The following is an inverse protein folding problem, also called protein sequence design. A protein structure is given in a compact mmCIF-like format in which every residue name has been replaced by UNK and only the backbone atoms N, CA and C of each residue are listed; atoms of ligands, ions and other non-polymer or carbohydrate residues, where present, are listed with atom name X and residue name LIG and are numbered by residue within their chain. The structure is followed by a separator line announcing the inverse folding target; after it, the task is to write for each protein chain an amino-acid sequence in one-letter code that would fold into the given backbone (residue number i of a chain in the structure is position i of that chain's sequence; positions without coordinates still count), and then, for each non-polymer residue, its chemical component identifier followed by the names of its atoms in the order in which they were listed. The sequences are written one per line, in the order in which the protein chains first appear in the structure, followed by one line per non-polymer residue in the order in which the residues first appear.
data_IF_418115612398
#
_entry.id   IF_418115612398
#
_cell.length_a   1.000
_cell.length_b   1.000
_cell.length_c   1.000
_cell.angle_alpha   90.00
_cell.angle_beta   90.00
_cell.angle_gamma   90.00
#
_symmetry.space_group_name_H-M   'P 1'
#
loop_
_entity.id
_entity.type
_entity.pdbx_description
1 polymer ?
#
# COMPACT_ATOMS: atom_id res chain seq x y z
N UNK A 1 -3.65 19.55 13.51
CA UNK A 1 -3.75 19.23 12.29
C UNK A 1 -4.00 17.87 11.51
N UNK A 2 -4.22 17.99 11.10
CA UNK A 2 -4.59 16.68 9.69
C UNK A 2 -3.21 16.22 9.77
N UNK A 3 -2.43 15.51 9.31
CA UNK A 3 -1.35 14.84 8.50
C UNK A 3 -1.64 14.24 7.33
N UNK A 4 -0.95 13.97 6.56
CA UNK A 4 -0.73 13.43 5.03
C UNK A 4 -0.01 12.33 5.02
N UNK A 5 -0.48 11.33 4.47
CA UNK A 5 0.38 9.71 3.99
C UNK A 5 -0.06 9.19 3.15
N UNK A 6 0.95 8.34 2.27
CA UNK A 6 0.71 7.76 1.18
C UNK A 6 0.62 6.08 1.68
N UNK A 7 -0.50 5.80 0.75
CA UNK A 7 -0.61 4.03 0.87
C UNK A 7 -0.25 3.58 -0.37
N UNK A 8 1.11 2.58 -0.45
CA UNK A 8 1.24 2.15 -1.80
C UNK A 8 1.19 1.10 -1.87
N UNK A 9 -0.33 0.75 -2.99
CA UNK A 9 -0.81 -0.10 -3.93
C UNK A 9 0.15 -0.99 -4.89
N UNK A 10 1.40 -1.67 -4.71
CA UNK A 10 2.58 -2.04 -5.49
C UNK A 10 2.20 -3.55 -6.15
N UNK A 11 1.93 -3.21 -7.45
CA UNK A 11 1.59 -4.37 -8.21
C UNK A 11 2.51 -5.14 -8.96
N UNK A 12 2.47 -6.22 -8.84
CA UNK A 12 3.40 -7.47 -9.70
C UNK A 12 2.26 -8.17 -9.97
N UNK A 13 2.29 -8.19 -11.74
CA UNK A 13 0.90 -8.74 -12.49
C UNK A 13 0.00 -9.05 -11.57
N UNK A 14 -0.53 -9.95 -11.31
CA UNK A 14 -2.30 -10.30 -10.48
C UNK A 14 -2.09 -10.26 -8.97
N UNK A 15 -0.82 -9.72 -8.83
CA UNK A 15 -0.39 -9.68 -7.33
C UNK A 15 -0.37 -7.91 -6.53
N UNK A 16 -0.20 -7.95 -5.14
CA UNK A 16 0.14 -7.11 -4.77
C UNK A 16 0.73 -7.16 -3.50
N UNK A 17 1.38 -6.39 -3.05
CA UNK A 17 2.53 -6.38 -2.06
C UNK A 17 1.88 -5.64 -0.80
N UNK A 18 1.76 -6.75 -0.18
CA UNK A 18 1.42 -6.28 1.47
C UNK A 18 2.36 -6.91 2.51
N UNK A 19 2.48 -5.93 3.38
CA UNK A 19 3.44 -6.20 4.85
C UNK A 19 2.88 -6.36 6.10
N UNK A 20 3.37 -7.24 6.99
CA UNK A 20 3.14 -7.74 8.25
C UNK A 20 3.64 -6.78 9.22
N UNK A 21 3.19 -5.79 9.90
CA UNK A 21 3.80 -4.67 10.61
C UNK A 21 4.21 -5.50 11.71
N UNK A 22 5.70 -4.60 12.05
CA UNK A 22 6.63 -5.63 13.25
C UNK A 22 5.86 -5.10 14.74
N UNK A 23 6.33 -5.39 15.52
CA UNK A 23 6.08 -6.15 17.04
C UNK A 23 6.05 -3.81 17.15
N UNK A 24 7.30 -3.27 17.23
CA UNK A 24 7.80 -1.53 17.34
C UNK A 24 6.98 -1.10 16.58
N UNK A 25 5.48 -1.25 15.48
CA UNK A 25 4.77 -0.83 15.31
C UNK A 25 3.36 -0.50 15.08
N UNK A 26 2.52 0.66 15.66
CA UNK A 26 1.40 0.98 15.70
C UNK A 26 0.34 -0.31 14.78
N UNK A 27 -0.44 -1.16 15.04
CA UNK A 27 -1.20 -2.65 14.49
C UNK A 27 -0.20 -3.71 14.23
N UNK A 28 0.39 -3.49 15.10
CA UNK A 28 1.71 -4.78 14.70
C UNK A 28 0.89 -6.57 14.60
N UNK A 29 1.83 -6.90 13.72
CA UNK A 29 0.86 -8.08 13.33
C UNK A 29 -0.33 -7.86 12.40
N UNK A 30 -0.48 -6.82 11.69
CA UNK A 30 -1.62 -6.50 11.15
C UNK A 30 -0.81 -6.45 9.71
N UNK A 31 -1.83 -6.86 8.50
CA UNK A 31 -1.54 -7.24 7.30
C UNK A 31 -1.99 -5.66 6.75
N UNK A 32 -1.12 -4.87 5.39
CA UNK A 32 -1.34 -3.65 5.28
C UNK A 32 -0.26 -3.26 3.84
N UNK A 33 -0.43 -2.70 2.93
CA UNK A 33 0.54 -2.19 2.10
C UNK A 33 1.07 -1.30 2.94
N UNK A 34 2.62 -0.78 1.92
CA UNK A 34 3.08 -0.28 2.33
C UNK A 34 3.04 1.35 2.78
N UNK A 35 3.50 2.17 3.67
CA UNK A 35 2.52 3.67 4.11
C UNK A 35 3.51 4.14 4.52
N UNK A 36 3.20 5.38 4.73
CA UNK A 36 4.19 6.54 5.59
C UNK A 36 3.50 7.60 4.83
N UNK A 37 4.58 8.62 6.11
CA UNK A 37 3.91 10.24 6.34
C UNK A 37 4.61 10.61 5.07
N UNK A 38 3.85 11.79 4.22
CA UNK A 38 4.19 12.81 3.27
C UNK A 38 4.98 13.84 4.07
N UNK A 39 6.82 13.46 3.80
CA UNK A 39 7.54 14.68 4.46
C UNK A 39 7.08 16.09 4.03
N UNK A 40 7.58 16.89 4.86
CA UNK A 40 7.84 18.81 4.56
C UNK A 40 8.31 19.21 3.32
N UNK A 41 7.50 19.25 2.11
CA UNK A 41 7.70 19.72 1.25
C UNK A 41 8.22 18.69 0.37
N UNK A 42 7.79 17.33 0.08
CA UNK A 42 7.79 16.09 -0.46
C UNK A 42 6.47 16.08 -1.10
N UNK A 43 6.68 15.39 -2.18
CA UNK A 43 5.79 15.23 -3.50
C UNK A 43 4.90 13.82 -2.98
N UNK A 44 3.63 13.71 -3.33
CA UNK A 44 3.61 12.14 -2.93
C UNK A 44 3.93 11.01 -3.67
N UNK A 45 4.47 11.61 -5.15
CA UNK A 45 4.82 10.52 -5.83
C UNK A 45 6.14 10.05 -5.47
N UNK A 46 6.89 11.38 -4.68
CA UNK A 46 8.42 11.15 -3.83
C UNK A 46 8.28 10.38 -2.47
N UNK A 47 7.11 10.33 -1.76
CA UNK A 47 6.73 9.52 -1.14
C UNK A 47 6.52 8.31 -1.25
N UNK A 48 6.08 7.41 -1.92
CA UNK A 48 5.83 6.40 -2.64
C UNK A 48 6.72 5.56 -3.02
N UNK A 49 7.87 6.42 -3.79
CA UNK A 49 9.17 5.80 -3.70
C UNK A 49 10.00 5.84 -2.61
N UNK A 50 10.09 6.32 -2.00
CA UNK A 50 11.35 6.28 -0.40
C UNK A 50 10.24 5.34 -0.19
N UNK A 51 8.75 5.29 0.62
CA UNK A 51 8.65 4.33 1.19
C UNK A 51 8.69 2.80 1.08
N UNK A 52 8.24 2.67 -0.39
CA UNK A 52 8.48 1.37 -1.25
C UNK A 52 10.24 0.74 -0.65
N UNK A 53 11.16 1.79 -0.85
CA UNK A 53 12.65 1.56 -1.07
C UNK A 53 12.75 1.17 0.55
N UNK A 54 12.22 1.77 1.43
CA UNK A 54 12.76 2.09 2.94
C UNK A 54 12.34 1.31 3.77
N UNK A 55 10.70 0.87 3.86
CA UNK A 55 10.12 -0.73 4.13
C UNK A 55 10.52 -2.00 3.50
N UNK A 56 10.79 -2.02 2.42
CA UNK A 56 10.74 -3.25 1.96
C UNK A 56 11.80 -2.71 0.78
N UNK A 57 12.26 -2.17 0.40
CA UNK A 57 14.05 -2.38 -0.46
C UNK A 57 13.58 -2.53 -1.72
N UNK A 58 12.30 -2.13 -2.44
CA UNK A 58 11.71 -1.85 -3.84
C UNK A 58 11.75 -0.57 -4.44
N UNK A 59 12.75 -0.75 -6.12
CA UNK A 59 12.11 0.37 -6.63
C UNK A 59 11.08 0.15 -7.68
N UNK A 60 9.90 1.15 -7.27
CA UNK A 60 8.59 1.26 -8.07
C UNK A 60 8.28 2.38 -8.70
N UNK A 61 7.62 2.80 -9.54
CA UNK A 61 6.78 3.34 -10.61
C UNK A 61 5.66 3.53 -9.99
N UNK A 62 5.27 5.16 -9.20
CA UNK A 62 4.11 5.56 -8.79
C UNK A 62 3.15 5.77 -10.27
N UNK A 63 2.01 5.32 -10.79
CA UNK A 63 1.29 5.76 -11.58
C UNK A 63 -0.05 6.35 -11.35
N UNK A 64 -1.09 6.53 -10.26
CA UNK A 64 -1.82 7.74 -10.11
C UNK A 64 -1.96 7.31 -8.98
N UNK A 65 -2.88 8.21 -8.37
CA UNK A 65 -3.84 8.17 -7.01
C UNK A 65 -5.15 7.41 -7.74
N UNK A 66 -5.39 6.05 -6.39
CA UNK A 66 -6.76 5.52 -7.14
C UNK A 66 -8.00 5.48 -6.11
N UNK A 67 -7.14 5.86 -4.79
CA UNK A 67 -8.37 6.37 -3.69
C UNK A 67 -7.59 7.22 -2.28
N UNK A 68 -8.75 7.68 -1.68
CA UNK A 68 -8.72 8.56 -0.61
C UNK A 68 -9.48 8.14 0.57
N UNK A 69 -9.00 7.93 1.88
CA UNK A 69 -9.71 7.69 3.08
C UNK A 69 -9.11 8.37 3.72
N UNK A 70 -9.82 8.62 5.44
CA UNK A 70 -9.08 8.86 6.92
C UNK A 70 -8.62 7.37 7.20
N UNK A 71 -7.79 7.64 7.96
CA UNK A 71 -7.57 6.36 9.05
C UNK A 71 -8.18 6.77 10.10
N UNK A 72 -8.26 5.43 10.87
CA UNK A 72 -9.76 4.96 11.95
C UNK A 72 -9.65 5.50 13.05
N UNK A 73 -8.79 6.47 13.18
CA UNK A 73 -8.35 7.50 14.62
C UNK A 73 -8.47 8.49 13.80
N UNK A 74 -8.74 9.57 12.88
CA UNK A 74 -8.71 10.57 12.15
C UNK A 74 -7.55 11.44 12.31
N UNK A 75 -6.62 10.53 12.67
CA UNK A 75 -5.01 11.41 12.57
C UNK A 75 -4.42 11.45 10.81
N UNK A 76 -4.66 10.88 10.00
CA UNK A 76 -3.74 10.68 8.51
C UNK A 76 -5.00 11.08 7.75
N UNK A 77 -4.93 11.89 7.08
CA UNK A 77 -5.06 11.67 5.36
C UNK A 77 -4.89 10.71 4.54
N UNK A 78 -5.50 9.96 3.94
CA UNK A 78 -4.32 8.42 3.39
C UNK A 78 -4.98 8.35 2.15
N UNK A 79 -3.80 8.74 0.81
CA UNK A 79 -3.26 8.79 -0.34
C UNK A 79 -3.51 7.32 -0.94
N UNK A 80 -4.52 6.73 -1.54
CA UNK A 80 -3.70 5.32 -1.87
C UNK A 80 -3.20 5.61 -3.16
N UNK A 81 -1.92 5.28 -3.59
CA UNK A 81 -1.34 5.32 -4.82
C UNK A 81 -1.20 3.82 -5.86
N UNK A 82 -1.42 3.69 -6.81
CA UNK A 82 -1.05 2.59 -7.64
C UNK A 82 0.51 2.47 -8.20
N UNK A 83 1.24 1.64 -8.05
CA UNK A 83 2.73 1.78 -8.18
C UNK A 83 2.83 0.34 -8.65
N UNK A 84 3.76 0.54 -9.93
CA UNK A 84 4.62 -0.82 -10.74
C UNK A 84 5.52 -1.30 -9.87
N UNK A 85 6.08 -2.60 -9.93
CA UNK A 85 7.05 -3.49 -9.20
C UNK A 85 8.07 -2.66 -10.61
N UNK A 86 9.42 -2.25 -10.29
CA UNK A 86 9.87 -2.20 -11.68
C UNK A 86 11.67 -2.96 -11.37
N UNK A 87 11.98 -2.84 -9.70
CA UNK A 87 13.15 -3.58 -10.03
C UNK A 87 13.57 -3.86 -8.23
N UNK A 88 14.51 -5.18 -8.29
CA UNK A 88 14.60 -4.93 -6.57
C UNK A 88 14.01 -6.39 -6.16
N UNK A 89 15.17 -6.62 -5.00
CA UNK A 89 14.35 -7.85 -3.81
C UNK A 89 13.93 -7.61 -2.64
N UNK A 90 12.87 -8.37 -1.96
CA UNK A 90 12.14 -8.03 -0.57
C UNK A 90 13.51 -7.64 -0.16
N UNK A 91 13.84 -6.49 0.74
CA UNK A 91 14.79 -6.59 1.77
C UNK A 91 13.92 -5.79 2.80
N UNK A 92 13.56 -6.43 3.93
CA UNK A 92 12.47 -5.85 5.06
C UNK A 92 13.48 -5.20 6.10
N UNK A 93 12.76 -3.85 6.24
CA UNK A 93 13.05 -3.08 7.56
C UNK A 93 12.75 -3.50 8.48
N UNK A 94 13.41 -4.32 9.46
CA UNK A 94 13.00 -5.01 10.33
C UNK A 94 12.41 -4.16 11.79
N UNK A 95 12.56 -3.00 11.63
CA UNK A 95 11.70 -2.38 12.70
C UNK A 95 10.50 -2.03 12.32
N UNK A 96 9.76 -2.08 11.27
CA UNK A 96 8.70 -1.68 10.47
C UNK A 96 7.74 -2.45 10.21
N UNK A 97 8.61 -3.84 9.39
CA UNK A 97 8.27 -4.88 8.55
C UNK A 97 8.55 -6.06 9.49
N UNK A 98 7.98 -7.15 9.64
CA UNK A 98 7.93 -8.09 9.65
C UNK A 98 8.19 -9.51 8.71
N UNK A 99 7.35 -9.73 8.07
CA UNK A 99 6.92 -10.09 6.92
C UNK A 99 6.38 -9.53 5.62
N UNK A 100 6.43 -9.72 4.78
CA UNK A 100 6.19 -9.59 3.16
C UNK A 100 5.47 -10.41 2.49
N UNK A 101 4.54 -10.81 1.47
CA UNK A 101 3.90 -11.67 0.55
C UNK A 101 3.36 -10.60 -0.65
N UNK A 102 3.53 -11.44 -1.15
CA UNK A 102 2.33 -10.79 -2.80
C UNK A 102 1.14 -11.84 -2.83
N UNK A 103 0.24 -10.86 -2.90
CA UNK A 103 -0.81 -11.53 -2.30
C UNK A 103 -2.01 -11.50 -3.67
N UNK A 104 -3.10 -12.47 -4.33
CA UNK A 104 -4.26 -12.15 -5.10
C UNK A 104 -5.08 -10.99 -3.90
N UNK A 105 -6.08 -10.26 -5.01
CA UNK A 105 -7.45 -9.76 -4.04
C UNK A 105 -8.03 -10.71 -3.58
N UNK A 106 -8.23 -11.40 -3.70
CA UNK A 106 -8.93 -12.51 -3.31
C UNK A 106 -7.85 -13.35 -2.21
N UNK A 107 -6.78 -13.68 -1.74
CA UNK A 107 -6.06 -14.20 -0.80
C UNK A 107 -6.38 -12.89 0.73
N UNK A 108 -5.96 -11.30 0.04
CA UNK A 108 -6.22 -10.60 1.13
C UNK A 108 -7.53 -10.52 1.66
N UNK A 109 -8.95 -11.17 0.80
CA UNK A 109 -9.72 -10.95 1.42
C UNK A 109 -9.72 -12.19 2.52
N UNK A 110 -8.76 -13.06 2.91
CA UNK A 110 -8.93 -14.30 3.75
C UNK A 110 -8.00 -14.10 4.83
N UNK A 111 -7.57 -12.69 4.90
CA UNK A 111 -6.74 -12.44 6.05
C UNK A 111 -7.54 -12.04 7.13
N UNK A 112 -6.76 -12.66 8.80
CA UNK A 112 -7.96 -12.26 9.55
C UNK A 112 -7.67 -11.10 10.21
N UNK A 113 -6.21 -10.74 10.41
CA UNK A 113 -5.99 -9.42 10.58
C UNK A 113 -5.50 -8.53 9.84
N UNK A 114 -6.09 -7.60 9.03
CA UNK A 114 -6.02 -6.49 8.14
C UNK A 114 -7.02 -5.22 8.63
N UNK A 115 -6.38 -3.92 8.31
CA UNK A 115 -7.45 -2.79 8.95
C UNK A 115 -8.94 -2.87 7.45
N UNK A 116 -9.36 -2.44 8.49
CA UNK A 116 -11.26 -2.11 7.91
C UNK A 116 -10.94 -1.42 6.17
N UNK A 117 -10.11 -0.12 6.21
CA UNK A 117 -10.13 0.50 5.26
C UNK A 117 -9.00 -0.15 3.88
N UNK A 118 -7.87 -1.06 4.58
CA UNK A 118 -7.47 -2.06 3.54
C UNK A 118 -8.51 -2.95 2.37
N UNK A 119 -9.24 -3.79 3.87
CA UNK A 119 -10.33 -4.68 2.96
C UNK A 119 -11.54 -3.75 2.08
N UNK A 120 -11.70 -2.29 2.53
CA UNK A 120 -12.80 -2.01 1.46
C UNK A 120 -11.84 -1.54 0.12
N UNK A 121 -10.55 -0.93 0.31
CA UNK A 121 -10.29 -1.00 -1.02
C UNK A 121 -9.91 -2.18 -1.66
N UNK A 122 -9.43 -3.63 -0.86
CA UNK A 122 -9.43 -4.23 -2.04
C UNK A 122 -10.70 -5.36 -2.58
N UNK A 123 -11.90 -5.22 -1.75
CA UNK A 123 -12.98 -5.71 -1.90
C UNK A 123 -13.76 -4.65 -2.98
N UNK A 124 -13.32 -3.52 -2.80
CA UNK A 124 -14.89 -2.47 -3.83
C UNK A 124 -13.63 -2.10 -4.90
N UNK A 125 -12.79 -1.34 -4.49
CA UNK A 125 -11.95 -0.35 -5.49
C UNK A 125 -11.19 -1.15 -6.06
N UNK A 126 -10.29 -2.03 -6.03
CA UNK A 126 -8.94 -2.43 -6.36
C UNK A 126 -9.99 -2.99 -7.40
N UNK A 127 -11.09 -4.37 -7.23
CA UNK A 127 -11.78 -5.03 -8.20
C UNK A 127 -12.48 -4.40 -9.77
N UNK A 128 -12.77 -2.95 -9.39
CA UNK A 128 -13.37 -1.77 -10.06
C UNK A 128 -12.54 -1.62 -11.02
N UNK A 129 -11.22 -0.69 -10.54
CA UNK A 129 -10.27 -0.47 -11.72
C UNK A 129 -9.32 -1.61 -12.65
N UNK A 130 -9.87 -2.50 -12.02
CA UNK A 130 -8.75 -3.49 -12.93
C UNK A 130 -10.24 -4.20 -14.15
N UNK A 131 -11.20 -3.99 -14.04
CA UNK A 131 -12.75 -3.92 -15.04
C UNK A 131 -12.67 -2.56 -15.74
N UNK A 132 -12.31 -1.36 -15.10
CA UNK A 132 -11.93 -0.86 -15.90
C UNK A 132 -10.63 -1.00 -17.30
N UNK A 133 -9.81 -1.31 -16.55
CA UNK A 133 -8.50 -1.12 -17.57
C UNK A 133 -9.00 -2.30 -18.82
N UNK A 134 -9.51 -3.33 -18.37
CA UNK A 134 -10.49 -4.60 -19.39
C UNK A 134 -11.45 -3.40 -20.21
N UNK A 135 -11.79 -2.73 -20.04
CA UNK A 135 -12.83 -2.11 -21.00
C UNK A 135 -12.05 -1.40 -21.95
N UNK A 136 -11.06 -0.48 -21.29
CA UNK A 136 -10.49 0.33 -22.51
C UNK A 136 -9.51 -0.62 -23.46
N UNK A 137 -9.58 -1.89 -23.56
CA UNK A 137 -8.92 -2.96 -24.26
C UNK A 137 -9.91 -3.25 -25.09
N UNK A 138 -11.03 -3.08 -25.35
CA UNK A 138 -12.13 -3.58 -25.99
C UNK A 138 -12.60 -2.56 -27.43
#
# INVERSE_FOLDING_TARGET
MMREAVVVVVTKGNKVLLIQRAPSVRGAGYWAPVSGEVEPGESQVGAVAREAMEEVGLTVRPLRKVWENISSRGTFRLHWWLAEYIAGELVLNVREVSDARWLTADEICGLDSTFEGDREFYQKVLPFLEREKGRVLR
#
